data_IF_705676584202
#
_entry.id   IF_705676584202
#
_cell.length_a   1.000
_cell.length_b   1.000
_cell.length_c   1.000
_cell.angle_alpha   90.00
_cell.angle_beta   90.00
_cell.angle_gamma   90.00
#
_symmetry.space_group_name_H-M   'P 1'
#
loop_
_entity.id
_entity.type
_entity.pdbx_description
1 polymer ?
#
# COMPACT_ATOMS: atom_id res chain seq x y z
N UNK A 1 -19.14 22.87 -18.02
CA UNK A 1 -20.34 23.76 -16.84
C UNK A 1 -20.44 22.35 -16.23
N UNK A 2 -21.08 22.34 -14.83
CA UNK A 2 -21.26 21.40 -14.11
C UNK A 2 -22.00 20.57 -14.91
N UNK A 3 -23.19 20.66 -15.36
CA UNK A 3 -24.26 20.51 -16.33
C UNK A 3 -23.79 18.66 -16.97
N UNK A 4 -22.32 19.32 -17.81
CA UNK A 4 -21.60 18.32 -18.70
C UNK A 4 -21.53 17.10 -18.61
N UNK A 5 -21.10 17.23 -16.49
CA UNK A 5 -21.38 15.73 -15.76
C UNK A 5 -22.55 15.08 -15.77
N UNK A 6 -23.69 14.86 -15.84
CA UNK A 6 -24.70 14.52 -16.00
C UNK A 6 -25.21 13.75 -17.24
N UNK A 7 -24.48 14.02 -18.05
CA UNK A 7 -23.95 12.86 -19.43
C UNK A 7 -22.93 11.47 -19.29
N UNK A 8 -22.45 11.70 -18.20
CA UNK A 8 -21.59 10.64 -18.07
C UNK A 8 -22.06 9.36 -17.32
N UNK A 9 -21.89 8.32 -17.70
CA UNK A 9 -22.57 6.66 -17.54
C UNK A 9 -21.67 5.79 -17.66
N UNK A 10 -21.92 4.75 -16.76
CA UNK A 10 -21.11 3.67 -15.87
C UNK A 10 -21.25 2.62 -17.79
N UNK A 11 -19.76 2.38 -17.91
CA UNK A 11 -19.53 1.69 -18.99
C UNK A 11 -19.21 -0.06 -18.21
N UNK A 12 -20.71 -0.64 -18.75
CA UNK A 12 -20.60 -2.19 -17.87
C UNK A 12 -19.77 -3.08 -18.96
N UNK A 13 -18.56 -3.54 -18.19
CA UNK A 13 -17.82 -4.84 -18.63
C UNK A 13 -17.84 -5.88 -17.92
N UNK A 14 -17.77 -6.99 -18.56
CA UNK A 14 -17.62 -8.36 -18.70
C UNK A 14 -16.13 -9.05 -17.53
N UNK A 15 -16.16 -10.15 -16.89
CA UNK A 15 -14.21 -10.11 -16.87
C UNK A 15 -13.77 -10.59 -17.90
N UNK A 16 -12.52 -10.37 -17.75
CA UNK A 16 -11.79 -10.16 -19.41
C UNK A 16 -11.64 -9.61 -20.42
N UNK A 17 -13.05 -7.73 -19.97
CA UNK A 17 -12.80 -6.83 -21.10
C UNK A 17 -11.58 -6.33 -20.59
N UNK A 18 -11.34 -5.41 -21.22
CA UNK A 18 -10.39 -4.29 -20.65
C UNK A 18 -11.02 -3.07 -21.50
N UNK A 19 -10.29 -1.72 -20.42
CA UNK A 19 -10.75 -0.31 -20.66
C UNK A 19 -9.23 0.02 -20.93
N UNK A 20 -9.23 0.73 -21.91
CA UNK A 20 -8.07 2.03 -22.28
C UNK A 20 -8.50 3.51 -22.14
N UNK A 21 -7.68 3.93 -21.55
CA UNK A 21 -8.05 5.30 -21.82
C UNK A 21 -6.88 5.95 -21.35
N UNK A 22 -6.89 7.67 -21.90
CA UNK A 22 -5.38 8.61 -21.74
C UNK A 22 -5.68 9.53 -20.07
N UNK A 23 -4.67 9.98 -20.23
CA UNK A 23 -5.20 11.02 -18.84
C UNK A 23 -5.85 12.17 -18.97
N UNK A 24 -6.05 12.22 -20.39
CA UNK A 24 -7.02 12.97 -21.15
C UNK A 24 -8.74 12.71 -20.48
N UNK A 25 -9.30 11.47 -20.31
CA UNK A 25 -10.67 11.30 -20.23
C UNK A 25 -10.78 11.09 -18.30
N UNK A 26 -11.53 11.82 -18.53
CA UNK A 26 -12.51 12.40 -16.75
C UNK A 26 -12.82 10.50 -17.34
N UNK A 27 -12.91 10.61 -15.28
CA UNK A 27 -13.56 9.13 -15.06
C UNK A 27 -13.31 8.62 -13.70
N UNK A 28 -14.19 7.96 -12.71
CA UNK A 28 -14.11 7.50 -11.88
C UNK A 28 -14.59 6.36 -11.75
N UNK A 29 -14.35 5.69 -10.34
CA UNK A 29 -15.39 4.02 -10.08
C UNK A 29 -16.67 4.74 -9.18
N UNK A 30 -17.62 3.84 -10.00
CA UNK A 30 -18.80 4.20 -9.39
C UNK A 30 -19.06 3.38 -7.90
N UNK A 31 -19.83 3.58 -7.37
CA UNK A 31 -20.21 2.74 -6.11
C UNK A 31 -20.91 1.66 -6.68
N UNK A 32 -20.21 0.63 -5.75
CA UNK A 32 -20.64 -0.61 -5.83
C UNK A 32 -22.30 -0.30 -5.50
N UNK A 33 -22.85 -1.60 -6.41
CA UNK A 33 -24.43 -1.92 -5.44
C UNK A 33 -24.10 -2.46 -4.23
N UNK A 34 -24.45 -1.56 -3.53
CA UNK A 34 -24.04 -1.96 -2.05
C UNK A 34 -25.16 -3.25 -1.50
N UNK A 35 -24.55 -4.03 -0.42
CA UNK A 35 -24.85 -5.34 -0.19
C UNK A 35 -26.28 -5.65 -0.30
N UNK A 36 -26.65 -6.50 -1.68
CA UNK A 36 -27.81 -7.26 -1.68
C UNK A 36 -27.85 -7.79 -0.56
N UNK A 37 -28.63 -7.67 0.57
CA UNK A 37 -28.20 -9.30 1.79
C UNK A 37 -29.44 -9.77 1.27
N UNK A 38 -28.82 -11.24 1.09
CA UNK A 38 -28.96 -12.61 0.18
C UNK A 38 -30.55 -12.88 0.54
N UNK A 39 -31.07 -13.24 -0.29
CA UNK A 39 -31.66 -14.53 -1.06
C UNK A 39 -31.83 -14.95 -2.51
N UNK A 40 -30.52 -16.26 -2.78
CA UNK A 40 -30.43 -16.51 -4.07
C UNK A 40 -29.96 -15.22 -4.88
N UNK A 41 -28.87 -15.10 -4.66
CA UNK A 41 -27.83 -14.35 -5.66
C UNK A 41 -27.34 -13.14 -5.73
N UNK A 42 -26.17 -13.21 -4.82
CA UNK A 42 -25.50 -12.41 -3.90
C UNK A 42 -24.14 -12.18 -4.95
N UNK A 43 -23.81 -10.78 -5.77
CA UNK A 43 -22.99 -10.91 -6.80
C UNK A 43 -21.82 -9.80 -5.23
N UNK A 44 -20.87 -10.69 -5.58
CA UNK A 44 -19.77 -10.26 -5.03
C UNK A 44 -19.02 -8.81 -5.05
N UNK A 45 -18.10 -8.85 -4.08
CA UNK A 45 -17.13 -7.67 -4.64
C UNK A 45 -17.03 -7.15 -5.95
N UNK A 46 -16.84 -5.90 -6.45
CA UNK A 46 -16.55 -5.91 -7.66
C UNK A 46 -15.04 -5.77 -7.61
N UNK A 47 -14.36 -6.27 -8.38
CA UNK A 47 -12.78 -5.84 -8.35
C UNK A 47 -12.55 -5.91 -9.77
N UNK A 48 -11.35 -5.00 -9.97
CA UNK A 48 -11.32 -4.25 -11.01
C UNK A 48 -9.12 -3.94 -10.87
N UNK A 49 -8.51 -4.66 -11.65
CA UNK A 49 -7.10 -4.58 -12.02
C UNK A 49 -6.77 -3.25 -12.97
N UNK A 50 -5.93 -2.10 -12.49
CA UNK A 50 -5.79 -1.05 -13.37
C UNK A 50 -4.45 -0.92 -13.31
N UNK A 51 -3.94 -0.98 -14.74
CA UNK A 51 -2.18 -0.88 -14.98
C UNK A 51 -2.28 0.28 -15.61
N UNK A 52 -1.22 1.41 -15.38
CA UNK A 52 -0.64 2.45 -15.70
C UNK A 52 0.41 2.85 -16.45
N UNK A 53 0.48 3.21 -17.75
CA UNK A 53 1.84 3.29 -18.28
C UNK A 53 2.35 4.77 -18.47
N UNK A 54 3.30 5.20 -18.19
CA UNK A 54 3.98 6.17 -18.67
C UNK A 54 5.26 6.41 -19.53
N UNK A 55 5.54 7.59 -19.91
CA UNK A 55 6.82 7.82 -20.78
C UNK A 55 7.61 8.19 -19.60
N UNK A 56 9.44 7.93 -19.10
CA UNK A 56 9.53 8.17 -18.08
C UNK A 56 9.99 9.52 -18.04
N UNK A 57 9.61 10.26 -19.16
CA UNK A 57 10.00 11.82 -19.46
C UNK A 57 8.93 12.16 -18.87
N UNK A 58 7.79 12.00 -18.75
CA UNK A 58 6.39 12.28 -17.71
C UNK A 58 6.36 11.96 -16.20
N UNK A 59 6.27 10.41 -16.37
CA UNK A 59 6.41 10.22 -14.28
C UNK A 59 7.66 9.25 -14.43
N UNK A 60 8.68 9.60 -14.18
CA UNK A 60 9.84 8.49 -14.08
C UNK A 60 9.66 7.18 -13.36
N UNK A 61 10.01 6.12 -13.44
CA UNK A 61 9.56 5.03 -13.16
C UNK A 61 10.21 4.99 -11.51
N UNK A 62 9.77 4.17 -10.21
CA UNK A 62 10.36 4.09 -8.80
C UNK A 62 11.47 3.73 -8.77
N UNK A 63 12.03 2.43 -9.60
CA UNK A 63 13.06 1.68 -9.43
C UNK A 63 13.49 2.29 -10.65
N UNK A 64 15.26 2.99 -10.30
CA UNK A 64 16.67 3.03 -11.34
C UNK A 64 16.81 2.25 -12.59
N UNK A 65 16.52 0.80 -12.37
CA UNK A 65 16.52 -0.39 -13.17
C UNK A 65 15.19 -0.93 -13.36
N UNK A 66 14.74 -0.15 -14.45
CA UNK A 66 13.23 -0.37 -15.30
C UNK A 66 13.55 -1.68 -15.58
N UNK A 67 13.00 -2.62 -15.67
CA UNK A 67 13.08 -4.25 -15.58
C UNK A 67 12.83 -4.03 -17.31
N UNK A 68 14.02 -4.08 -17.79
CA UNK A 68 13.40 -4.47 -19.67
C UNK A 68 12.20 -5.92 -19.55
N UNK A 69 11.23 -5.46 -19.69
CA UNK A 69 10.40 -6.55 -19.72
C UNK A 69 10.28 -7.08 -21.10
N UNK A 70 10.94 -6.59 -22.19
CA UNK A 70 11.35 -7.45 -23.15
C UNK A 70 12.44 -8.04 -22.77
N UNK A 71 12.97 -8.36 -22.15
CA UNK A 71 14.39 -9.31 -21.68
C UNK A 71 14.02 -10.49 -20.46
N UNK A 72 12.17 -10.05 -20.07
CA UNK A 72 11.88 -10.77 -18.90
C UNK A 72 12.78 -11.00 -17.55
N UNK A 73 13.06 -9.89 -17.74
CA UNK A 73 13.61 -9.37 -16.48
C UNK A 73 12.84 -8.87 -15.45
N UNK A 74 12.14 -9.69 -14.38
CA UNK A 74 11.36 -9.36 -13.39
C UNK A 74 12.10 -8.93 -12.34
N UNK A 75 11.88 -7.47 -11.43
CA UNK A 75 12.34 -7.18 -9.78
C UNK A 75 12.80 -8.52 -9.22
N UNK A 76 13.71 -8.38 -8.64
CA UNK A 76 13.87 -9.80 -7.68
C UNK A 76 13.27 -9.65 -6.48
N UNK A 77 12.97 -10.47 -5.68
CA UNK A 77 11.85 -10.29 -4.66
C UNK A 77 12.22 -9.79 -3.59
N UNK A 78 13.78 -9.31 -3.25
CA UNK A 78 14.03 -8.12 -2.53
C UNK A 78 13.97 -6.39 -3.15
N UNK A 79 14.00 -6.53 -4.36
CA UNK A 79 13.38 -5.54 -4.90
C UNK A 79 11.75 -5.23 -4.92
N UNK A 80 11.09 -6.19 -4.90
CA UNK A 80 9.79 -6.08 -5.00
C UNK A 80 9.11 -6.22 -3.35
N UNK A 81 9.54 -6.52 -2.69
CA UNK A 81 9.48 -6.54 -0.79
C UNK A 81 9.97 -5.08 -0.75
N UNK A 82 11.04 -4.67 -0.86
CA UNK A 82 11.64 -3.12 -0.68
C UNK A 82 10.45 -1.70 -1.52
N UNK A 83 10.21 -2.15 -2.73
CA UNK A 83 9.45 -2.01 -3.23
C UNK A 83 7.79 -1.70 -2.59
N UNK A 84 7.23 -2.85 -2.18
CA UNK A 84 6.05 -2.57 -1.18
C UNK A 84 6.02 -1.98 -0.23
N UNK A 85 7.00 -2.07 0.25
CA UNK A 85 7.48 -1.56 1.76
C UNK A 85 7.73 -0.10 1.93
N UNK A 86 8.12 0.74 0.55
CA UNK A 86 8.29 2.18 0.41
C UNK A 86 6.84 2.60 -0.46
N UNK A 87 6.15 1.43 -0.65
CA UNK A 87 4.33 2.00 -1.23
C UNK A 87 3.50 2.27 0.12
N UNK A 88 3.69 1.18 1.02
CA UNK A 88 3.02 0.94 2.00
C UNK A 88 3.36 2.01 3.11
N UNK A 89 4.80 3.38 3.09
CA UNK A 89 5.02 4.27 3.66
C UNK A 89 4.04 5.31 2.85
N UNK A 90 4.55 5.26 1.63
CA UNK A 90 4.19 6.75 0.92
C UNK A 90 2.67 6.63 1.30
N UNK A 91 1.47 5.18 1.34
CA UNK A 91 -0.25 5.51 1.16
C UNK A 91 -0.16 5.62 2.80
N UNK A 92 0.57 5.39 3.73
CA UNK A 92 0.50 5.58 5.70
C UNK A 92 -0.86 5.36 5.85
N UNK A 93 -1.13 6.88 5.14
CA UNK A 93 -2.60 7.45 5.76
C UNK A 93 -4.10 6.94 4.87
N UNK A 94 -3.36 5.78 4.41
CA UNK A 94 -5.05 4.96 4.16
C UNK A 94 -4.98 3.90 4.66
N UNK A 95 -4.52 3.53 5.46
CA UNK A 95 -4.34 2.22 6.75
C UNK A 95 -3.81 2.71 7.79
N UNK A 96 -4.51 2.30 8.67
CA UNK A 96 -4.35 2.20 10.12
C UNK A 96 -3.10 1.57 10.27
N UNK A 97 -2.02 1.39 10.27
CA UNK A 97 -0.55 0.85 10.48
C UNK A 97 0.10 1.06 11.54
N UNK A 98 0.38 0.38 12.45
CA UNK A 98 1.57 0.63 13.58
C UNK A 98 2.50 1.04 13.21
N UNK A 99 3.06 2.23 14.12
CA UNK A 99 4.60 2.86 13.98
C UNK A 99 5.33 1.92 14.29
N UNK A 100 5.82 1.02 14.43
CA UNK A 100 6.40 -0.05 14.52
C UNK A 100 6.23 -1.19 13.20
N UNK A 101 5.23 -1.05 12.56
CA UNK A 101 5.41 -1.79 11.24
C UNK A 101 5.85 -0.88 10.52
N UNK A 102 5.54 0.64 10.25
CA UNK A 102 6.43 1.49 9.34
C UNK A 102 7.70 1.00 9.77
N UNK A 103 8.53 1.63 11.06
CA UNK A 103 10.09 1.37 10.89
C UNK A 103 10.47 0.36 10.47
N UNK A 104 9.82 -1.35 10.64
CA UNK A 104 10.14 -2.22 9.84
C UNK A 104 10.38 -1.65 8.40
N UNK A 105 9.26 -1.57 7.63
CA UNK A 105 9.16 -1.22 6.09
C UNK A 105 10.69 -0.17 6.00
N UNK A 106 10.87 0.95 6.96
CA UNK A 106 11.65 1.84 5.82
C UNK A 106 13.23 1.12 6.51
N UNK A 107 13.32 0.34 7.46
CA UNK A 107 14.29 -0.62 7.41
C UNK A 107 14.85 -1.31 6.30
N UNK A 108 13.61 -2.26 5.96
CA UNK A 108 13.72 -2.68 4.71
C UNK A 108 14.34 -1.76 3.34
N UNK A 109 13.75 -0.51 3.17
CA UNK A 109 14.18 0.56 2.37
C UNK A 109 15.21 1.03 2.40
N UNK A 110 15.80 1.23 3.73
CA UNK A 110 17.31 1.56 3.84
C UNK A 110 18.21 0.55 2.86
N UNK A 111 18.29 -0.54 3.58
CA UNK A 111 18.92 -1.48 2.79
C UNK A 111 18.85 -1.88 1.21
N UNK A 112 17.98 -0.98 0.71
CA UNK A 112 18.05 -1.45 -0.74
C UNK A 112 17.90 0.10 -1.08
N UNK A 113 18.42 1.38 -1.03
CA UNK A 113 18.25 2.74 -1.13
C UNK A 113 18.70 3.15 -2.59
N UNK A 114 19.89 2.02 -2.98
CA UNK A 114 20.42 2.15 -4.00
C UNK A 114 19.81 1.95 -5.33
N UNK A 115 18.64 1.33 -5.46
CA UNK A 115 17.59 0.94 -6.40
C UNK A 115 16.27 2.06 -6.55
N UNK A 116 16.31 2.42 -5.85
CA UNK A 116 15.05 3.53 -5.82
C UNK A 116 15.41 4.71 -6.89
N UNK A 117 14.92 5.36 -7.49
CA UNK A 117 14.73 6.75 -8.11
C UNK A 117 14.38 7.73 -6.93
N UNK A 118 15.94 8.85 -6.97
CA UNK A 118 16.33 9.59 -6.09
C UNK A 118 15.06 10.39 -5.29
N UNK A 119 14.34 10.86 -6.84
CA UNK A 119 12.88 11.71 -5.98
C UNK A 119 12.02 10.64 -5.39
N UNK A 120 11.74 9.61 -5.96
CA UNK A 120 10.75 8.55 -5.31
C UNK A 120 11.17 8.69 -3.31
N UNK A 121 12.76 8.02 -3.69
CA UNK A 121 12.94 7.40 -2.20
C UNK A 121 13.23 8.94 -1.11
N UNK A 122 13.40 10.00 -2.19
CA UNK A 122 13.19 10.99 -0.84
C UNK A 122 12.14 11.97 -0.65
N UNK A 123 10.84 11.31 -1.31
CA UNK A 123 9.87 11.89 -1.02
C UNK A 123 9.04 10.71 -0.30
N UNK A 124 9.42 8.77 -0.44
CA UNK A 124 9.47 8.12 0.66
C UNK A 124 9.83 8.36 2.05
N UNK A 125 11.11 8.91 2.36
CA UNK A 125 11.58 9.32 3.45
C UNK A 125 10.98 10.67 4.14
N UNK A 126 10.05 11.59 3.35
CA UNK A 126 9.99 12.30 4.12
C UNK A 126 8.21 12.23 4.74
N UNK A 127 7.55 11.10 3.91
CA UNK A 127 6.56 10.43 4.21
C UNK A 127 6.22 9.26 5.50
N UNK A 128 7.60 8.87 5.32
CA UNK A 128 8.15 7.85 7.13
C UNK A 128 8.35 8.98 7.95
N UNK A 129 8.80 10.09 7.94
CA UNK A 129 9.13 10.87 8.71
C UNK A 129 7.59 11.74 9.51
N UNK A 130 6.90 12.12 8.22
CA UNK A 130 5.63 12.39 9.11
C UNK A 130 4.75 11.49 9.69
N UNK A 131 4.87 10.18 9.13
CA UNK A 131 4.18 9.39 9.81
C UNK A 131 4.78 8.77 11.26
N UNK A 132 6.05 9.18 11.72
CA UNK A 132 6.30 8.84 13.16
C UNK A 132 6.50 9.77 13.96
N UNK A 133 6.62 11.28 13.34
CA UNK A 133 7.07 12.07 14.20
C UNK A 133 5.18 12.78 13.86
N UNK A 134 4.15 12.89 13.71
CA UNK A 134 2.98 13.62 13.40
C UNK A 134 3.72 14.76 12.33
N UNK A 135 1.99 15.57 12.20
CA UNK A 135 2.35 16.78 11.18
C UNK A 135 2.88 17.75 11.55
N UNK A 136 3.48 17.73 12.71
CA UNK A 136 4.58 19.02 13.57
C UNK A 136 5.61 18.72 13.04
N UNK A 137 6.41 18.36 12.39
CA UNK A 137 7.58 18.34 11.86
C UNK A 137 7.30 19.07 10.16
N UNK A 138 7.35 20.20 10.52
CA UNK A 138 7.33 20.98 8.99
C UNK A 138 9.14 20.92 8.82
N UNK A 139 9.48 20.26 7.79
CA UNK A 139 10.79 20.58 7.69
C UNK A 139 10.88 21.73 6.49
N UNK A 140 11.84 23.01 7.02
CA UNK A 140 11.49 23.61 5.89
C UNK A 140 12.22 23.76 4.90
N UNK A 141 12.15 22.87 4.18
CA UNK A 141 12.28 22.45 2.33
C UNK A 141 12.24 22.28 1.25
N UNK A 142 12.26 23.62 0.60
CA UNK A 142 12.28 24.04 -1.01
C UNK A 142 13.36 24.52 -1.71
N UNK A 143 14.43 23.40 -1.22
CA UNK A 143 15.98 23.51 -1.52
C UNK A 143 16.52 22.56 -2.19
N UNK A 144 16.36 22.21 -3.79
CA UNK A 144 17.43 20.83 -4.37
C UNK A 144 18.40 20.75 -4.02
N UNK A 145 19.14 20.92 -2.86
CA UNK A 145 20.37 20.50 -2.51
C UNK A 145 21.11 19.12 -1.96
N UNK A 146 22.12 18.50 -2.74
CA UNK A 146 22.15 17.06 -2.69
C UNK A 146 22.57 16.76 -1.27
N UNK A 147 22.89 17.40 -0.30
CA UNK A 147 23.59 17.17 1.27
C UNK A 147 22.68 17.12 2.06
N UNK A 148 20.94 17.17 1.59
CA UNK A 148 20.29 17.68 2.56
C UNK A 148 19.93 15.63 3.22
N UNK A 149 19.62 15.03 2.17
CA UNK A 149 19.53 13.61 2.40
C UNK A 149 20.11 12.67 3.52
N UNK A 150 21.71 12.77 3.86
CA UNK A 150 22.50 12.45 4.28
C UNK A 150 21.67 12.87 6.10
N UNK A 151 21.43 14.83 5.99
CA UNK A 151 21.01 15.24 7.08
C UNK A 151 19.59 14.33 7.87
N UNK A 152 18.73 14.26 6.64
CA UNK A 152 17.10 13.54 6.85
C UNK A 152 17.41 12.05 7.44
N UNK A 153 18.50 11.53 6.69
CA UNK A 153 18.69 10.16 7.28
C UNK A 153 19.07 10.27 8.58
N UNK A 154 20.22 10.90 8.95
CA UNK A 154 20.80 11.13 10.39
C UNK A 154 19.78 11.65 11.34
N UNK A 155 18.89 12.12 11.14
CA UNK A 155 17.91 12.86 12.00
C UNK A 155 16.33 11.36 12.34
N UNK A 156 16.65 11.12 11.01
CA UNK A 156 15.60 9.90 11.43
C UNK A 156 15.71 8.52 12.02
N UNK A 157 17.43 8.59 11.93
CA UNK A 157 18.45 6.94 12.77
C UNK A 157 18.35 7.88 14.47
N UNK A 158 18.55 9.01 14.50
CA UNK A 158 18.11 9.47 15.80
C UNK A 158 16.75 9.02 16.40
N UNK A 159 15.96 9.29 15.45
CA UNK A 159 14.28 9.16 16.33
C UNK A 159 13.91 8.13 16.20
N UNK A 160 14.30 7.23 15.55
CA UNK A 160 14.77 5.36 15.69
C UNK A 160 15.18 5.03 16.69
N UNK A 161 16.01 5.51 16.88
CA UNK A 161 16.91 4.87 18.11
C UNK A 161 16.44 4.98 19.71
N UNK A 162 15.77 6.58 20.04
CA UNK A 162 15.45 7.25 20.94
C UNK A 162 14.38 6.31 21.45
N UNK A 163 13.33 6.05 19.96
CA UNK A 163 11.82 5.65 20.40
C UNK A 163 12.21 4.13 20.47
N UNK A 164 12.87 3.59 19.87
CA UNK A 164 12.99 2.12 20.31
C UNK A 164 13.41 1.71 21.88
N UNK A 165 14.57 3.18 22.69
CA UNK A 165 14.90 2.54 24.23
C UNK A 165 13.71 2.82 24.59
N UNK A 166 12.51 3.87 24.54
CA UNK A 166 11.43 4.65 25.17
C UNK A 166 10.46 2.91 25.13
N UNK A 167 10.36 2.23 23.68
CA UNK A 167 9.81 0.85 24.24
C UNK A 167 9.98 -0.20 24.60
N UNK A 168 11.15 -0.13 24.98
CA UNK A 168 11.83 -1.99 25.76
C UNK A 168 10.99 -2.27 26.93
N UNK A 169 10.34 -1.82 26.90
CA UNK A 169 8.71 -2.11 28.61
C UNK A 169 7.17 -2.37 28.03
N UNK A 170 7.23 -2.92 26.70
CA UNK A 170 6.03 -3.27 26.47
C UNK A 170 5.66 -4.83 25.78
N UNK A 171 5.94 -5.95 26.06
CA UNK A 171 4.75 -6.89 26.00
C UNK A 171 5.73 -7.78 24.67
N UNK A 172 6.02 -8.26 25.12
CA UNK A 172 6.69 -9.83 24.10
C UNK A 172 5.59 -10.92 24.30
N UNK A 173 4.35 -10.55 24.48
CA UNK A 173 3.16 -11.29 24.34
C UNK A 173 1.99 -11.44 23.07
N UNK A 174 2.80 -10.23 21.77
CA UNK A 174 1.76 -10.32 20.90
C UNK A 174 2.25 -11.41 19.92
N UNK A 175 2.68 -12.73 20.19
CA UNK A 175 2.19 -14.06 19.21
C UNK A 175 1.76 -14.89 20.20
N UNK A 176 0.32 -15.20 20.40
CA UNK A 176 -0.15 -16.51 20.92
C UNK A 176 -1.04 -17.13 19.74
N UNK A 177 -0.93 -17.64 18.98
CA UNK A 177 -1.19 -18.53 17.91
C UNK A 177 -2.83 -18.73 18.02
N UNK A 178 -3.45 -17.81 17.09
CA UNK A 178 -4.93 -17.91 17.09
C UNK A 178 -5.08 -18.63 15.68
N UNK A 179 -4.33 -19.62 15.56
CA UNK A 179 -4.74 -20.53 14.52
C UNK A 179 -5.03 -21.95 14.16
N UNK A 180 -5.88 -22.01 15.45
CA UNK A 180 -6.19 -23.54 16.13
C UNK A 180 -7.45 -23.77 16.28
N UNK A 181 -8.98 -22.82 15.70
CA UNK A 181 -9.78 -22.92 15.84
C UNK A 181 -10.69 -23.55 14.70
N UNK A 182 -10.04 -24.86 14.07
CA UNK A 182 -10.50 -25.42 13.58
C UNK A 182 -10.98 -26.89 13.42
N UNK A 183 -12.11 -27.11 14.09
CA UNK A 183 -12.83 -29.00 14.89
C UNK A 183 -14.09 -28.86 14.00
N UNK A 184 -14.21 -28.88 12.95
CA UNK A 184 -15.42 -30.24 12.47
C UNK A 184 -16.44 -30.10 13.25
N UNK A 185 -17.87 -29.31 12.60
CA UNK A 185 -18.97 -30.02 12.53
C UNK A 185 -19.38 -31.34 12.03
N UNK A 186 -19.73 -32.43 12.93
CA UNK A 186 -19.54 -33.78 12.25
C UNK A 186 -21.23 -33.72 12.50
N UNK A 187 -22.03 -33.90 11.25
CA UNK A 187 -23.27 -34.88 11.04
C UNK A 187 -23.51 -35.88 11.76
N UNK A 188 -24.28 -36.46 12.59
CA UNK A 188 -25.07 -37.26 13.22
C UNK A 188 -26.25 -37.22 13.54
N UNK A 189 -27.34 -38.31 12.76
CA UNK A 189 -29.12 -37.90 13.24
C UNK A 189 -28.76 -39.30 14.08
N UNK A 190 -30.36 -39.61 14.41
CA UNK A 190 -31.01 -40.68 15.26
C UNK A 190 -31.34 -39.77 16.49
N UNK A 191 -32.20 -40.16 17.37
CA UNK A 191 -33.49 -40.29 16.95
C UNK A 191 -34.13 -41.37 18.49
N UNK A 192 -35.31 -40.94 18.79
CA UNK A 192 -35.97 -41.58 20.04
C UNK A 192 -36.20 -40.69 21.03
N UNK A 193 -37.22 -40.88 22.11
CA UNK A 193 -38.35 -40.87 21.95
C UNK A 193 -38.70 -40.89 23.88
N UNK A 194 -39.89 -41.14 24.56
CA UNK A 194 -40.38 -41.15 25.43
C UNK A 194 -40.33 -39.60 26.42
N UNK A 195 -41.02 -39.49 27.73
CA UNK A 195 -42.55 -39.67 27.85
C UNK A 195 -43.72 -38.58 28.24
#
# INVERSE_FOLDING_TARGET
TKEAYQHIRALPMKAGDALLFTHRIIHWGSSGHGRRRGAEGSIGPRVSLSVGFSDPSYEKPYLKAAPNLLEKKFPSFEERLALISAQMISYYQRFDFPKQLLQRFYGIVRRHEGIFEASYLEKTKREFAKAVTGDHFAFPFDSEDEGEDEALDEALDIMLSDKMKEGDEADDDFFEDDFDDFEEEEEGGGGEASS
#
